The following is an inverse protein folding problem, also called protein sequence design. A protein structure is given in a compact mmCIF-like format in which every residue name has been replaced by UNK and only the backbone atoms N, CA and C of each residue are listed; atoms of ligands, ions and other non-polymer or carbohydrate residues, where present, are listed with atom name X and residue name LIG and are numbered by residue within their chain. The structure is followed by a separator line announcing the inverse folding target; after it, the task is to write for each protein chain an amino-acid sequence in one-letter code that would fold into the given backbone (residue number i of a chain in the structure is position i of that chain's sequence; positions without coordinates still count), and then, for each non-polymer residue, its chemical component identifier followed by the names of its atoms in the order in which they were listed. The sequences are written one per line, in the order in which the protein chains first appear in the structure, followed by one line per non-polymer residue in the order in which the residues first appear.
data_IF_302731062347
#
_entry.id   IF_302731062347
#
_cell.length_a   1.000
_cell.length_b   1.000
_cell.length_c   1.000
_cell.angle_alpha   90.00
_cell.angle_beta   90.00
_cell.angle_gamma   90.00
#
_symmetry.space_group_name_H-M   'P 1'
#
loop_
_entity.id
_entity.type
_entity.pdbx_description
1 polymer ?
#
# COMPACT_ATOMS: atom_id res chain seq x y z
N UNK A 1 -9.29 10.41 -4.26
CA UNK A 1 -9.11 11.30 -3.54
C UNK A 1 -7.98 12.54 -4.35
N UNK A 2 -6.78 12.10 -4.36
CA UNK A 2 -6.10 13.13 -4.83
C UNK A 2 -7.00 14.39 -5.91
N UNK A 3 -7.30 13.27 -7.49
CA UNK A 3 -8.01 14.21 -8.25
C UNK A 3 -8.98 14.64 -7.94
N UNK A 4 -10.17 14.11 -6.81
CA UNK A 4 -11.13 15.11 -6.42
C UNK A 4 -10.67 16.40 -5.75
N UNK A 5 -9.70 16.58 -5.23
CA UNK A 5 -8.89 17.71 -4.45
C UNK A 5 -8.47 18.67 -5.01
N UNK A 6 -7.79 18.26 -6.44
CA UNK A 6 -7.81 19.02 -7.91
C UNK A 6 -8.53 19.62 -8.31
N UNK A 7 -9.93 19.01 -8.39
CA UNK A 7 -10.94 19.50 -9.01
C UNK A 7 -11.47 20.90 -8.38
N UNK A 8 -11.45 20.39 -6.67
CA UNK A 8 -11.92 21.61 -5.92
C UNK A 8 -10.67 22.47 -6.03
N UNK A 9 -9.38 23.02 -6.87
CA UNK A 9 -7.91 23.68 -6.01
C UNK A 9 -7.97 23.73 -4.48
N UNK A 10 -7.86 22.47 -4.19
CA UNK A 10 -7.38 22.28 -2.87
C UNK A 10 -6.32 21.51 -2.70
N UNK A 11 -5.95 20.25 -3.61
CA UNK A 11 -4.46 19.59 -3.60
C UNK A 11 -3.55 20.37 -3.28
N UNK A 12 -2.95 22.13 -3.36
CA UNK A 12 -2.00 22.63 -2.75
C UNK A 12 -1.92 22.17 -1.48
N UNK A 13 -2.75 22.37 -0.70
CA UNK A 13 -3.01 22.32 0.68
C UNK A 13 -2.15 21.05 1.26
N UNK A 14 -2.10 20.02 0.77
CA UNK A 14 -1.61 18.75 0.78
C UNK A 14 -0.24 18.90 0.68
N UNK A 15 0.55 20.14 0.27
CA UNK A 15 2.11 19.93 -0.18
C UNK A 15 2.67 21.52 0.27
N UNK A 16 2.23 22.40 -0.18
CA UNK A 16 2.68 23.64 0.17
C UNK A 16 2.92 24.21 1.60
N UNK A 17 2.90 25.12 2.15
CA UNK A 17 3.24 25.36 3.83
C UNK A 17 2.35 26.76 3.57
N UNK A 18 1.78 26.72 5.27
CA UNK A 18 1.19 27.92 5.12
C UNK A 18 1.99 29.50 4.62
N UNK A 19 1.47 30.39 4.50
CA UNK A 19 1.97 31.46 3.60
C UNK A 19 3.08 32.20 4.74
N UNK A 20 4.08 32.38 4.71
CA UNK A 20 5.16 33.12 5.23
C UNK A 20 5.29 34.79 5.71
N UNK A 21 4.88 35.18 6.44
CA UNK A 21 4.44 36.78 6.62
C UNK A 21 5.57 37.45 6.53
N UNK A 22 5.87 38.36 5.71
CA UNK A 22 6.95 39.45 5.17
C UNK A 22 6.59 40.70 6.26
N UNK A 23 7.67 40.82 6.48
CA UNK A 23 8.08 42.65 7.19
C UNK A 23 7.80 43.61 5.98
N UNK A 24 6.69 43.74 5.62
CA UNK A 24 6.25 44.85 4.92
C UNK A 24 4.88 45.28 4.29
N UNK A 25 4.06 44.01 4.23
CA UNK A 25 2.84 44.14 3.87
C UNK A 25 2.10 44.79 4.87
N UNK A 26 0.41 45.42 4.46
CA UNK A 26 -0.05 46.14 5.71
C UNK A 26 -0.55 44.57 6.71
N UNK A 27 -1.09 44.75 7.64
CA UNK A 27 -1.58 44.35 8.68
C UNK A 27 -3.02 43.23 8.31
N UNK A 28 -3.53 44.65 7.88
CA UNK A 28 -4.98 43.94 6.84
C UNK A 28 -4.66 42.60 6.25
N UNK A 29 -3.69 43.18 5.30
CA UNK A 29 -3.55 41.66 3.94
C UNK A 29 -3.00 40.30 4.90
N UNK A 30 -2.00 40.69 5.39
CA UNK A 30 -1.50 39.26 6.45
C UNK A 30 -2.65 39.14 6.75
N UNK A 31 -3.38 39.29 7.89
CA UNK A 31 -4.72 38.89 8.34
C UNK A 31 -5.79 38.07 7.40
N UNK A 32 -5.76 38.57 6.35
CA UNK A 32 -7.02 38.05 5.65
C UNK A 32 -5.94 37.19 4.54
N UNK A 33 -4.73 36.92 4.37
CA UNK A 33 -4.25 35.63 3.61
C UNK A 33 -4.08 34.59 4.36
N UNK A 34 -3.87 35.09 6.22
CA UNK A 34 -3.77 34.07 7.17
C UNK A 34 -5.15 33.05 7.18
N UNK A 35 -6.21 33.82 7.46
CA UNK A 35 -7.47 33.82 7.56
C UNK A 35 -8.08 32.72 6.47
N UNK A 36 -7.42 33.10 5.05
CA UNK A 36 -7.96 32.40 3.89
C UNK A 36 -7.23 31.24 3.52
N UNK A 37 -6.03 31.14 3.94
CA UNK A 37 -5.46 29.65 4.40
C UNK A 37 -6.25 29.01 5.22
N UNK A 38 -5.68 29.32 6.51
CA UNK A 38 -6.90 28.44 7.47
C UNK A 38 -7.83 28.17 7.01
N UNK A 39 -9.26 28.69 6.67
CA UNK A 39 -10.68 28.40 6.28
C UNK A 39 -10.47 26.97 5.12
N UNK A 40 -9.49 27.43 3.77
CA UNK A 40 -9.36 26.49 2.98
C UNK A 40 -8.68 24.98 3.31
N UNK A 41 -7.21 24.61 4.58
CA UNK A 41 -6.87 24.31 5.18
C UNK A 41 -8.01 23.02 5.63
N UNK A 42 -8.58 24.22 6.22
CA UNK A 42 -9.93 23.53 7.19
C UNK A 42 -10.93 22.64 6.19
N UNK A 43 -11.29 23.02 4.98
CA UNK A 43 -11.84 22.78 4.24
C UNK A 43 -11.43 21.44 3.92
N UNK A 44 -10.24 21.19 3.17
CA UNK A 44 -9.48 20.18 2.55
C UNK A 44 -9.62 19.19 3.25
N UNK A 45 -8.93 19.54 4.41
CA UNK A 45 -8.80 18.48 5.77
C UNK A 45 -10.06 17.59 6.19
N UNK A 46 -11.32 18.46 5.79
CA UNK A 46 -13.00 18.09 6.10
C UNK A 46 -13.01 16.80 5.36
N UNK A 47 -12.53 17.37 3.53
CA UNK A 47 -13.32 16.29 2.91
C UNK A 47 -12.25 15.04 3.00
N UNK A 48 -11.09 14.91 3.64
CA UNK A 48 -10.36 14.18 3.19
C UNK A 48 -11.11 13.06 4.47
N UNK A 49 -11.73 13.74 5.91
CA UNK A 49 -11.65 12.93 7.01
C UNK A 49 -13.48 12.33 6.55
N UNK A 50 -13.79 13.38 5.49
CA UNK A 50 -15.70 12.78 5.42
C UNK A 50 -15.31 11.50 4.32
N UNK A 51 -14.82 10.94 3.92
CA UNK A 51 -13.71 9.94 2.82
C UNK A 51 -13.43 9.01 3.82
N UNK A 52 -13.31 9.11 4.85
CA UNK A 52 -12.68 7.46 5.64
C UNK A 52 -13.81 7.31 5.85
N UNK A 53 -13.69 5.73 6.49
CA UNK A 53 -14.75 5.27 7.24
C UNK A 53 -14.43 5.69 8.71
N UNK A 54 -15.50 4.77 9.46
CA UNK A 54 -15.64 5.76 10.96
C UNK A 54 -14.53 5.29 11.63
N UNK A 55 -13.74 3.91 11.79
CA UNK A 55 -12.51 3.37 12.23
C UNK A 55 -11.52 4.37 11.75
N UNK A 56 -11.46 4.91 10.88
CA UNK A 56 -10.38 5.56 10.45
C UNK A 56 -10.73 7.37 10.96
N UNK A 57 -11.27 7.64 10.35
CA UNK A 57 -11.80 8.83 11.05
C UNK A 57 -11.50 9.46 12.55
N UNK A 58 -12.27 7.73 13.17
CA UNK A 58 -11.79 8.19 15.09
C UNK A 58 -10.59 8.29 15.11
N UNK A 59 -9.65 7.78 14.61
CA UNK A 59 -8.24 7.71 14.96
C UNK A 59 -7.58 8.94 13.93
N UNK A 60 -7.58 9.70 13.02
CA UNK A 60 -7.31 10.79 12.38
C UNK A 60 -8.16 12.02 12.21
N UNK A 61 -9.25 11.57 12.76
CA UNK A 61 -9.95 13.82 13.54
C UNK A 61 -9.52 14.28 13.96
N UNK A 62 -8.25 14.32 14.91
CA UNK A 62 -7.26 15.29 16.14
C UNK A 62 -6.53 15.27 15.12
N UNK A 63 -5.94 15.06 14.17
CA UNK A 63 -5.04 15.55 12.92
C UNK A 63 -4.95 17.57 12.74
N UNK A 64 -4.17 17.91 13.22
CA UNK A 64 -4.77 19.47 12.98
C UNK A 64 -4.60 20.07 11.51
N UNK A 65 -4.08 19.61 10.49
CA UNK A 65 -3.54 20.31 9.07
C UNK A 65 -3.90 18.97 8.11
N UNK A 66 -4.94 20.05 6.86
CA UNK A 66 -4.74 18.54 5.71
C UNK A 66 -3.73 17.97 5.05
N UNK A 67 -2.32 18.43 5.35
CA UNK A 67 -0.68 18.24 4.99
C UNK A 67 -0.50 17.53 5.68
N UNK A 68 -0.58 17.50 7.02
CA UNK A 68 -0.31 16.41 8.24
C UNK A 68 -1.22 14.77 8.13
N UNK A 69 -2.72 15.11 7.93
CA UNK A 69 -3.24 13.81 7.68
C UNK A 69 -2.82 13.33 6.52
N UNK A 70 -3.22 14.31 5.42
CA UNK A 70 -2.17 13.40 4.02
C UNK A 70 -0.96 12.83 4.28
N UNK A 71 0.26 13.14 4.52
CA UNK A 71 1.20 12.52 4.90
C UNK A 71 0.94 11.74 5.56
N UNK A 72 0.44 11.74 6.59
CA UNK A 72 -0.17 10.37 7.57
C UNK A 72 -0.32 9.18 6.99
N UNK A 73 -1.67 9.47 6.13
CA UNK A 73 -2.54 8.96 5.39
C UNK A 73 -1.51 8.13 4.46
N UNK A 74 -0.68 8.85 3.72
CA UNK A 74 0.59 8.46 2.48
C UNK A 74 1.36 7.52 3.10
N UNK A 75 1.61 8.00 4.33
CA UNK A 75 2.89 7.12 5.06
C UNK A 75 2.29 5.26 5.30
N UNK A 76 1.13 5.74 5.74
CA UNK A 76 0.33 4.16 6.23
C UNK A 76 0.10 3.22 4.95
N UNK A 77 -0.68 4.03 4.38
CA UNK A 77 -1.02 3.53 2.46
C UNK A 77 -0.85 3.68 1.19
N UNK A 78 0.48 4.65 1.44
CA UNK A 78 1.22 4.50 -0.45
C UNK A 78 1.08 3.62 -0.74
N UNK A 79 0.94 3.09 -1.66
CA UNK A 79 0.51 1.39 -2.12
C UNK A 79 1.55 1.21 -3.17
N UNK A 80 2.64 1.99 -3.43
CA UNK A 80 3.39 1.92 -4.99
C UNK A 80 4.19 0.53 -4.39
N UNK A 81 4.48 0.07 -3.23
CA UNK A 81 5.34 -1.35 -2.72
C UNK A 81 4.20 -1.91 -2.10
N UNK A 82 3.18 -1.68 -1.69
CA UNK A 82 1.62 -2.28 -1.40
C UNK A 82 1.20 -3.11 -2.42
N UNK A 83 0.94 -2.68 -3.36
CA UNK A 83 0.00 -2.89 -4.62
C UNK A 83 0.67 -3.93 -5.46
N UNK A 84 2.31 -3.59 -5.61
CA UNK A 84 3.16 -5.04 -6.39
C UNK A 84 3.06 -6.06 -5.56
N UNK A 85 3.57 -5.77 -4.02
CA UNK A 85 3.21 -6.98 -3.29
C UNK A 85 2.31 -7.59 -3.35
N UNK A 86 1.05 -6.86 -3.03
CA UNK A 86 -0.46 -7.67 -2.83
C UNK A 86 -0.72 -8.56 -4.41
N UNK A 87 -0.21 -7.41 -5.74
CA UNK A 87 -0.25 -8.50 -6.78
C UNK A 87 0.56 -9.59 -6.91
N UNK A 88 1.74 -9.53 -6.44
CA UNK A 88 2.80 -10.70 -6.74
C UNK A 88 2.22 -11.82 -5.10
N UNK A 89 2.01 -11.20 -4.28
CA UNK A 89 1.15 -12.58 -3.64
C UNK A 89 -0.30 -12.89 -4.26
N UNK A 90 -0.74 -12.04 -4.60
CA UNK A 90 -2.13 -12.86 -5.95
C UNK A 90 -1.44 -13.82 -6.25
N UNK A 91 -0.33 -13.13 -7.18
CA UNK A 91 0.02 -14.21 -8.52
C UNK A 91 0.52 -15.33 -7.83
N UNK A 92 0.93 -15.60 -6.64
CA UNK A 92 1.77 -16.84 -5.92
C UNK A 92 0.77 -18.09 -5.52
N UNK A 93 -0.17 -17.41 -4.69
CA UNK A 93 -1.37 -17.88 -4.05
C UNK A 93 -2.19 -18.71 -5.36
N UNK A 94 -2.18 -17.45 -6.46
CA UNK A 94 -3.59 -18.33 -7.79
C UNK A 94 -2.65 -19.30 -8.54
N UNK A 95 -1.42 -19.13 -8.52
CA UNK A 95 -0.41 -20.33 -9.09
C UNK A 95 -0.77 -22.01 -8.98
N UNK A 96 -1.54 -22.01 -9.87
CA UNK A 96 -1.97 -23.92 -10.19
C UNK A 96 -0.85 -24.51 -11.05
N UNK A 97 -0.44 -25.53 -10.61
CA UNK A 97 0.27 -26.66 -11.36
C UNK A 97 -0.47 -26.96 -12.47
N UNK A 98 -0.09 -26.73 -14.04
CA UNK A 98 -0.38 -27.62 -15.04
C UNK A 98 0.02 -28.65 -15.53
N UNK A 99 -0.81 -29.70 -15.46
CA UNK A 99 -0.27 -31.36 -16.35
C UNK A 99 0.28 -31.18 -17.88
N UNK A 100 0.04 -30.35 -18.67
CA UNK A 100 0.58 -30.06 -19.69
C UNK A 100 2.06 -29.20 -20.17
N UNK A 101 2.31 -28.70 -18.61
CA UNK A 101 3.88 -28.34 -18.85
C UNK A 101 4.66 -29.27 -18.53
N UNK A 102 6.09 -29.08 -18.42
CA UNK A 102 7.14 -29.17 -18.23
C UNK A 102 7.28 -28.98 -16.55
N UNK A 103 7.59 -29.98 -15.76
CA UNK A 103 7.98 -29.65 -14.02
C UNK A 103 9.19 -28.52 -14.17
N UNK A 104 10.51 -28.91 -15.19
CA UNK A 104 11.37 -27.30 -15.34
C UNK A 104 10.54 -25.99 -15.18
N UNK A 105 9.43 -25.86 -16.39
CA UNK A 105 8.82 -24.57 -16.37
C UNK A 105 8.12 -23.92 -14.88
N UNK A 106 7.37 -25.29 -14.84
CA UNK A 106 6.55 -24.46 -13.37
C UNK A 106 7.48 -24.58 -12.20
N UNK A 107 8.94 -25.47 -11.83
CA UNK A 107 9.56 -24.76 -11.25
C UNK A 107 10.00 -23.30 -11.09
N UNK A 108 10.54 -23.24 -12.48
CA UNK A 108 10.68 -21.69 -13.39
C UNK A 108 10.02 -20.28 -12.80
N UNK A 109 8.74 -20.77 -13.64
CA UNK A 109 7.95 -19.53 -12.81
C UNK A 109 7.33 -19.42 -11.32
N UNK A 110 7.57 -20.66 -10.62
CA UNK A 110 7.46 -20.64 -9.26
C UNK A 110 8.68 -19.55 -8.70
N UNK A 111 9.62 -19.89 -9.16
CA UNK A 111 11.07 -19.65 -8.49
C UNK A 111 11.10 -18.03 -9.41
N UNK A 112 10.26 -17.28 -10.25
CA UNK A 112 10.22 -16.08 -10.65
C UNK A 112 9.40 -15.60 -9.77
N UNK A 113 7.99 -16.15 -9.32
CA UNK A 113 7.30 -15.22 -8.02
C UNK A 113 7.85 -15.44 -7.10
N UNK A 114 8.17 -15.89 -6.44
CA UNK A 114 9.03 -16.27 -5.12
C UNK A 114 10.50 -15.22 -5.00
N UNK A 115 10.44 -14.80 -6.32
CA UNK A 115 11.95 -14.14 -6.65
C UNK A 115 11.70 -12.37 -6.41
N UNK A 116 10.09 -12.18 -6.82
CA UNK A 116 9.49 -11.32 -7.05
C UNK A 116 9.29 -10.68 -5.35
N UNK A 117 8.33 -11.29 -4.87
CA UNK A 117 8.29 -11.25 -3.38
C UNK A 117 9.18 -10.80 -2.95
N UNK A 118 11.05 -11.36 -2.70
CA UNK A 118 12.20 -11.22 -2.17
C UNK A 118 12.37 -10.02 -2.34
N UNK A 119 12.16 -9.27 -3.55
CA UNK A 119 13.01 -8.21 -4.40
C UNK A 119 11.65 -6.73 -3.87
N UNK A 120 10.85 -7.45 -3.39
CA UNK A 120 9.58 -6.29 -2.57
C UNK A 120 9.90 -6.48 -1.50
N UNK A 121 10.52 -7.37 -0.86
CA UNK A 121 11.33 -7.46 0.95
C UNK A 121 10.19 -8.25 1.56
N UNK A 122 9.11 -8.91 0.90
CA UNK A 122 8.73 -10.04 1.80
C UNK A 122 9.18 -11.11 2.04
N UNK A 123 9.34 -11.35 3.40
CA UNK A 123 10.28 -12.68 4.15
C UNK A 123 9.30 -13.99 3.94
N UNK A 124 9.80 -14.85 3.66
CA UNK A 124 9.37 -16.35 2.63
C UNK A 124 10.14 -17.15 3.82
N UNK A 125 9.56 -18.01 4.81
CA UNK A 125 10.15 -18.87 5.82
C UNK A 125 10.69 -20.55 4.48
N UNK A 126 11.47 -20.89 4.50
CA UNK A 126 12.57 -21.53 3.29
C UNK A 126 11.55 -22.62 3.39
N UNK A 127 10.84 -23.74 4.29
CA UNK A 127 10.04 -24.37 4.13
C UNK A 127 8.93 -24.06 3.34
N UNK A 128 8.03 -23.11 3.19
CA UNK A 128 7.28 -22.58 2.30
C UNK A 128 7.64 -22.54 1.12
N UNK A 129 8.70 -21.52 0.42
CA UNK A 129 9.63 -21.87 -0.54
C UNK A 129 10.00 -23.36 -1.40
N UNK A 130 10.43 -24.32 -0.57
CA UNK A 130 10.37 -25.43 -1.02
C UNK A 130 8.99 -26.48 -1.24
N UNK A 131 8.22 -26.20 -0.67
CA UNK A 131 7.04 -26.72 -0.83
C UNK A 131 5.98 -25.74 -1.63
N UNK A 132 6.07 -24.99 -1.82
CA UNK A 132 5.56 -24.25 -3.69
C UNK A 132 6.46 -24.71 -4.91
N UNK A 133 7.95 -25.11 -4.65
CA UNK A 133 8.24 -25.17 -5.61
C UNK A 133 8.43 -26.88 -5.96
N UNK A 134 7.38 -27.90 -5.00
CA UNK A 134 7.61 -28.81 -5.32
C UNK A 134 5.92 -29.75 -5.86
N UNK A 135 6.54 -30.23 -7.06
CA UNK A 135 5.18 -30.98 -8.39
C UNK A 135 4.16 -31.98 -7.08
N UNK A 136 3.12 -31.48 -7.86
CA UNK A 136 2.21 -32.17 -7.25
C UNK A 136 2.26 -33.63 -7.29
N UNK A 137 2.95 -34.82 -8.11
CA UNK A 137 3.49 -35.69 -7.83
C UNK A 137 4.78 -35.96 -6.49
N UNK A 138 5.47 -35.11 -6.16
CA UNK A 138 6.19 -34.94 -5.28
C UNK A 138 5.47 -35.47 -4.14
N UNK A 139 4.44 -34.71 -3.72
CA UNK A 139 3.65 -34.43 -2.56
C UNK A 139 2.50 -36.06 -2.04
N UNK A 140 2.69 -36.64 -3.71
CA UNK A 140 2.35 -37.96 -3.61
C UNK A 140 3.24 -39.03 -3.42
N UNK A 141 4.45 -39.06 -3.98
CA UNK A 141 5.46 -39.47 -3.59
C UNK A 141 5.87 -39.61 -1.96
N UNK A 142 5.96 -38.63 -1.48
CA UNK A 142 6.09 -38.38 -0.08
C UNK A 142 5.38 -38.98 0.52
N UNK A 143 4.02 -38.47 0.39
CA UNK A 143 2.88 -39.72 0.98
C UNK A 143 3.08 -41.25 0.84
N UNK A 144 3.41 -41.85 -0.04
CA UNK A 144 3.69 -42.91 -0.36
C UNK A 144 4.78 -43.27 0.29
N UNK A 145 6.04 -42.46 0.47
CA UNK A 145 6.92 -43.08 1.44
C UNK A 145 6.67 -43.10 3.05
N UNK A 146 5.88 -42.37 3.73
CA UNK A 146 5.28 -42.01 4.49
C UNK A 146 4.57 -43.76 5.18
N UNK A 147 3.71 -43.80 4.11
CA UNK A 147 2.79 -45.16 4.00
C UNK A 147 3.77 -46.12 4.54
N UNK A 148 4.67 -46.06 3.59
CA UNK A 148 5.89 -47.69 4.11
C UNK A 148 6.79 -47.65 4.49
N UNK A 149 6.22 -46.39 5.47
CA UNK A 149 7.30 -46.50 7.01
C UNK A 149 6.99 -47.02 8.01
N UNK A 150 5.00 -47.28 7.75
CA UNK A 150 4.45 -48.02 8.87
C UNK A 150 4.12 -49.41 8.64
N UNK A 151 4.66 -49.77 7.69
CA UNK A 151 4.52 -51.40 8.04
C UNK A 151 5.75 -52.44 8.13
#
# INVERSE_FOLDING_TARGET
MLFYLTTLSLSRFLTEEPPIVIEGDSDTQRQNAVDAWNHNDFLCRNYILNSLVDVLYSVYCSVKTAKELWNSLEKKYKIEDAGVKTFIVGKFLDYKTVDAKSVMNQVQETQIIIHDLLEEGMEIHEPFQVAAIMPPMWRDFKNYFKHKRKS
#
